data_IF_729875595508
#
_entry.id   IF_729875595508
#
_cell.length_a   1.000
_cell.length_b   1.000
_cell.length_c   1.000
_cell.angle_alpha   90.00
_cell.angle_beta   90.00
_cell.angle_gamma   90.00
#
_symmetry.space_group_name_H-M   'P 1'
#
loop_
_entity.id
_entity.type
_entity.pdbx_description
1 polymer ?
#
# COMPACT_ATOMS: atom_id res chain seq x y z
N UNK A 1 -21.36 -3.53 29.81
CA UNK A 1 -21.70 -3.07 28.05
C UNK A 1 -21.68 -1.81 28.20
N UNK A 2 -20.57 -1.04 27.54
CA UNK A 2 -21.14 0.11 26.74
C UNK A 2 -22.02 0.08 25.85
N UNK A 3 -23.03 0.90 26.11
CA UNK A 3 -23.95 1.76 24.88
C UNK A 3 -23.56 1.84 23.66
N UNK A 4 -23.08 1.45 22.74
CA UNK A 4 -22.45 1.64 21.48
C UNK A 4 -23.58 2.79 20.99
N UNK A 5 -23.28 4.08 21.01
CA UNK A 5 -24.03 4.70 20.51
C UNK A 5 -23.72 5.00 18.55
N UNK A 6 -24.72 4.91 17.79
CA UNK A 6 -24.65 5.04 16.21
C UNK A 6 -24.78 6.37 15.74
N UNK A 7 -24.29 6.74 14.48
CA UNK A 7 -23.84 5.87 13.96
C UNK A 7 -21.79 5.65 14.08
N UNK A 8 -21.69 4.47 14.10
CA UNK A 8 -20.08 4.34 13.93
C UNK A 8 -19.48 4.57 13.32
N UNK A 9 -18.54 5.35 13.50
CA UNK A 9 -17.08 6.13 12.74
C UNK A 9 -16.52 5.10 12.16
N UNK A 10 -16.40 4.76 10.71
CA UNK A 10 -15.34 4.12 9.80
C UNK A 10 -14.25 4.78 9.04
N UNK A 11 -13.43 5.34 9.99
CA UNK A 11 -11.94 5.57 9.57
C UNK A 11 -11.34 5.00 8.38
N UNK A 12 -11.59 5.09 7.05
CA UNK A 12 -10.51 4.39 6.37
C UNK A 12 -8.86 5.47 6.35
N UNK A 13 -7.84 5.12 6.39
CA UNK A 13 -6.83 5.58 6.11
C UNK A 13 -5.85 5.16 4.82
N UNK A 14 -5.15 5.59 4.36
CA UNK A 14 -4.04 5.92 3.40
C UNK A 14 -2.94 6.23 3.29
N UNK A 15 -1.95 6.51 2.98
CA UNK A 15 -0.72 7.09 2.85
C UNK A 15 -0.94 8.77 2.06
N UNK A 16 -1.77 8.97 1.20
CA UNK A 16 -1.72 10.22 0.49
C UNK A 16 -0.79 10.39 -0.16
N UNK A 17 -1.07 11.53 -0.90
CA UNK A 17 0.01 11.90 -1.79
C UNK A 17 0.07 13.15 -2.34
N UNK A 18 0.34 13.72 -3.63
CA UNK A 18 0.32 15.18 -3.94
C UNK A 18 -0.46 15.13 -5.42
N UNK A 19 -1.34 16.38 -5.25
CA UNK A 19 -2.21 16.35 -6.23
C UNK A 19 -1.83 16.84 -7.78
N UNK A 20 -0.36 17.68 -7.18
CA UNK A 20 0.18 18.30 -8.27
C UNK A 20 2.09 18.02 -8.17
N UNK A 21 2.75 18.30 -9.35
CA UNK A 21 4.14 19.05 -8.34
C UNK A 21 4.79 20.18 -8.21
N UNK A 22 3.84 20.90 -8.11
CA UNK A 22 4.10 22.34 -6.67
C UNK A 22 3.93 21.51 -5.49
N UNK A 23 3.26 20.76 -5.58
CA UNK A 23 2.86 20.67 -4.04
C UNK A 23 4.25 19.45 -3.46
N UNK A 24 5.18 18.32 -4.16
CA UNK A 24 6.35 17.68 -4.09
C UNK A 24 7.14 18.03 -2.84
N UNK A 25 7.66 19.72 -2.91
CA UNK A 25 8.56 19.77 -1.55
C UNK A 25 7.85 19.58 -0.40
N UNK A 26 6.49 19.92 -0.13
CA UNK A 26 5.74 20.15 1.19
C UNK A 26 5.38 18.62 1.23
N UNK A 27 5.25 17.52 0.29
CA UNK A 27 5.04 16.19 0.61
C UNK A 27 6.10 15.69 1.36
N UNK A 28 7.51 15.89 0.62
CA UNK A 28 8.30 15.00 0.50
C UNK A 28 8.72 16.08 2.25
N UNK A 29 8.56 17.40 2.68
CA UNK A 29 9.13 17.66 4.10
C UNK A 29 8.24 16.96 4.88
N UNK A 30 7.14 16.38 4.87
CA UNK A 30 6.13 15.77 5.74
C UNK A 30 6.69 14.21 6.01
N UNK A 31 6.73 13.61 5.02
CA UNK A 31 7.49 11.87 4.60
C UNK A 31 8.72 11.93 5.34
N UNK A 32 9.31 13.22 5.24
CA UNK A 32 11.21 12.77 6.03
C UNK A 32 11.49 13.32 7.54
N UNK A 33 9.86 13.89 8.26
CA UNK A 33 9.60 14.24 9.46
C UNK A 33 10.61 15.79 9.79
N UNK A 34 10.12 16.58 8.15
CA UNK A 34 10.69 17.93 8.92
C UNK A 34 12.50 18.03 7.92
N UNK A 35 13.20 16.32 7.71
CA UNK A 35 14.30 17.09 7.48
C UNK A 35 14.82 17.14 6.07
N UNK A 36 15.95 18.12 5.86
CA UNK A 36 15.68 18.99 4.83
C UNK A 36 16.02 18.14 3.45
N UNK A 37 15.57 18.01 2.28
CA UNK A 37 15.19 16.98 1.19
C UNK A 37 16.36 18.18 0.33
N UNK A 38 17.37 17.01 -0.48
CA UNK A 38 18.34 17.93 -1.07
C UNK A 38 17.60 18.26 -2.45
N UNK A 39 18.16 18.66 -3.27
CA UNK A 39 17.81 19.41 -4.53
C UNK A 39 17.85 18.05 -5.52
N UNK A 40 18.69 17.54 -5.09
CA UNK A 40 19.03 15.87 -6.32
C UNK A 40 17.52 14.97 -5.97
N UNK A 41 17.30 14.71 -4.86
CA UNK A 41 16.32 14.09 -4.20
C UNK A 41 14.74 14.28 -4.83
N UNK A 42 15.04 16.41 -4.79
CA UNK A 42 13.87 17.03 -4.78
C UNK A 42 13.12 16.60 -6.43
N UNK A 43 14.31 17.01 -7.33
CA UNK A 43 14.60 16.76 -8.71
C UNK A 43 13.96 15.24 -8.99
N UNK A 44 14.35 14.27 -8.35
CA UNK A 44 14.29 12.56 -9.17
C UNK A 44 12.92 12.41 -9.12
N UNK A 45 12.32 12.90 -7.98
CA UNK A 45 10.96 12.80 -7.38
C UNK A 45 10.35 13.57 -7.89
N UNK A 46 10.47 14.91 -8.44
CA UNK A 46 9.35 15.49 -9.24
C UNK A 46 9.32 14.89 -10.50
N UNK A 47 10.66 14.28 -11.21
CA UNK A 47 10.54 13.57 -12.51
C UNK A 47 9.83 12.35 -12.59
N UNK A 48 10.01 11.60 -11.36
CA UNK A 48 9.45 10.09 -11.47
C UNK A 48 7.70 10.44 -11.02
N UNK A 49 7.37 11.30 -10.61
CA UNK A 49 5.89 12.02 -10.83
C UNK A 49 5.35 12.94 -12.32
N UNK A 50 6.52 13.74 -12.53
CA UNK A 50 6.15 14.02 -13.91
C UNK A 50 5.74 12.38 -15.10
N UNK A 51 6.75 11.70 -15.11
CA UNK A 51 6.74 10.55 -15.94
C UNK A 51 5.66 9.47 -15.64
N UNK A 52 4.44 9.92 -14.54
CA UNK A 52 3.29 9.06 -14.55
C UNK A 52 2.21 10.13 -14.46
N UNK A 53 2.26 11.15 -14.57
CA UNK A 53 1.13 12.71 -15.40
C UNK A 53 1.17 13.50 -14.07
N UNK A 54 2.36 13.54 -13.26
CA UNK A 54 2.22 15.04 -13.01
C UNK A 54 1.84 14.93 -11.28
N UNK A 55 1.42 14.19 -10.64
CA UNK A 55 0.30 13.94 -9.70
C UNK A 55 0.20 12.09 -8.79
N UNK A 56 -0.04 12.09 -7.67
CA UNK A 56 -0.48 11.03 -7.23
C UNK A 56 -1.76 10.21 -7.58
N UNK A 57 -2.70 9.59 -8.30
CA UNK A 57 -3.66 9.42 -8.43
C UNK A 57 -4.15 8.20 -6.91
N UNK A 58 -3.74 8.05 -6.03
CA UNK A 58 -3.90 7.47 -4.54
C UNK A 58 -4.55 8.02 -3.63
N UNK A 59 -4.93 9.55 -3.56
CA UNK A 59 -5.95 10.53 -3.05
C UNK A 59 -7.38 10.05 -3.31
N UNK A 60 -7.14 9.62 -5.20
CA UNK A 60 -8.56 9.57 -5.89
C UNK A 60 -9.10 8.41 -5.80
N UNK A 61 -8.49 7.47 -5.90
CA UNK A 61 -8.39 5.88 -6.10
C UNK A 61 -9.24 5.98 -4.14
N UNK A 62 -8.43 6.48 -3.60
CA UNK A 62 -9.13 5.75 -2.11
C UNK A 62 -10.54 6.24 -1.83
N UNK A 63 -10.65 7.40 -2.35
CA UNK A 63 -11.67 8.37 -2.44
C UNK A 63 -12.87 7.45 -2.79
N UNK A 64 -12.46 7.01 -4.29
CA UNK A 64 -14.03 6.14 -4.64
C UNK A 64 -13.71 4.37 -3.85
N UNK A 65 -12.78 4.21 -3.22
CA UNK A 65 -12.41 3.10 -2.72
C UNK A 65 -13.43 3.45 -1.28
N UNK A 66 -13.82 4.37 -0.23
CA UNK A 66 -14.39 4.80 0.95
C UNK A 66 -15.67 4.87 0.08
N UNK A 67 -15.64 5.49 -0.85
CA UNK A 67 -17.35 5.57 -1.46
C UNK A 67 -17.79 4.10 -1.73
N UNK A 68 -17.54 3.50 -2.25
CA UNK A 68 -17.46 1.90 -2.86
C UNK A 68 -17.95 1.41 -1.48
N UNK A 69 -16.99 1.60 -0.09
CA UNK A 69 -17.11 1.08 1.28
C UNK A 69 -18.71 1.42 1.47
N UNK A 70 -18.80 2.94 1.84
CA UNK A 70 -20.14 3.47 2.44
C UNK A 70 -21.20 3.29 1.63
N UNK A 71 -21.41 2.68 0.52
CA UNK A 71 -23.00 2.25 -0.21
C UNK A 71 -23.20 0.80 0.12
N UNK A 72 -22.15 0.23 0.69
CA UNK A 72 -22.46 -1.42 1.19
C UNK A 72 -22.70 -1.29 2.93
N UNK A 73 -22.52 -0.01 3.46
CA UNK A 73 -22.95 0.05 4.84
C UNK A 73 -24.36 0.64 4.90
N UNK A 74 -24.95 0.34 6.16
CA UNK A 74 -26.05 1.23 6.29
C UNK A 74 -25.90 2.25 6.80
N UNK A 75 -26.46 3.58 6.18
CA UNK A 75 -26.12 4.57 6.70
C UNK A 75 -26.43 5.14 7.90
N UNK A 76 -27.23 4.62 8.38
CA UNK A 76 -27.99 4.86 9.44
C UNK A 76 -27.05 4.23 10.94
N UNK A 77 -25.76 3.27 10.39
CA UNK A 77 -25.42 2.42 11.64
C UNK A 77 -23.71 2.63 11.35
N UNK A 78 -23.47 3.60 10.33
CA UNK A 78 -22.16 3.80 9.88
C UNK A 78 -21.87 5.43 9.06
N UNK A 79 -21.16 5.84 9.53
CA UNK A 79 -20.29 7.03 8.75
C UNK A 79 -19.03 6.62 8.32
N UNK A 80 -18.81 6.62 7.00
CA UNK A 80 -17.33 6.64 6.34
C UNK A 80 -16.78 7.89 7.01
N UNK A 81 -15.69 7.72 6.20
CA UNK A 81 -14.20 9.13 6.98
C UNK A 81 -12.76 8.33 6.25
N UNK A 82 -12.59 9.50 5.83
CA UNK A 82 -11.21 9.21 4.64
C UNK A 82 -9.89 10.36 5.13
N UNK A 83 -9.05 9.98 6.19
CA UNK A 83 -7.86 10.64 6.61
C UNK A 83 -6.40 9.92 5.52
N UNK A 84 -5.11 10.86 5.49
CA UNK A 84 -3.96 10.46 5.14
C UNK A 84 -3.02 10.73 5.94
N UNK A 85 -2.28 10.17 6.02
CA UNK A 85 -0.87 9.93 6.88
C UNK A 85 -0.28 11.46 6.11
N UNK A 86 0.30 11.52 4.87
CA UNK A 86 1.05 12.26 4.73
C UNK A 86 0.84 13.24 3.36
N UNK A 87 -0.52 13.21 3.14
CA UNK A 87 -1.01 14.38 2.88
C UNK A 87 -2.44 15.01 3.46
N UNK A 88 -3.65 16.47 2.62
CA UNK A 88 -4.64 16.59 3.12
C UNK A 88 -5.74 15.61 2.43
N UNK A 89 -6.76 15.18 3.15
CA UNK A 89 -7.14 15.47 4.13
C UNK A 89 -6.31 14.35 5.51
N UNK A 90 -5.70 15.20 6.62
CA UNK A 90 -4.77 14.19 7.67
C UNK A 90 -5.62 13.70 8.41
N UNK A 91 -5.12 12.42 8.95
CA UNK A 91 -5.88 11.57 9.60
C UNK A 91 -6.34 12.60 10.56
N UNK A 92 -5.73 13.18 11.74
CA UNK A 92 -5.89 14.15 12.74
C UNK A 92 -7.06 15.49 12.89
N UNK A 93 -7.00 16.16 11.52
CA UNK A 93 -8.02 16.76 10.90
C UNK A 93 -9.00 15.83 10.95
N UNK A 94 -9.48 14.96 10.27
CA UNK A 94 -10.43 13.92 10.04
C UNK A 94 -11.19 13.57 11.24
N UNK A 95 -10.07 13.08 12.26
CA UNK A 95 -10.34 13.03 13.64
C UNK A 95 -11.42 14.22 14.31
N UNK A 96 -11.10 15.28 14.26
CA UNK A 96 -11.39 16.54 14.69
C UNK A 96 -12.60 16.55 13.83
N UNK A 97 -13.28 16.24 12.44
CA UNK A 97 -14.27 16.29 12.27
C UNK A 97 -15.33 15.02 12.49
N UNK A 98 -14.49 13.70 13.08
CA UNK A 98 -15.13 12.99 13.52
C UNK A 98 -16.09 13.54 15.27
N UNK A 99 -15.24 14.11 15.32
CA UNK A 99 -15.56 14.51 16.82
C UNK A 99 -16.97 15.65 16.94
N UNK A 100 -16.41 16.58 15.49
CA UNK A 100 -17.96 17.48 15.63
C UNK A 100 -18.96 16.82 14.80
N UNK A 101 -18.47 16.11 14.37
CA UNK A 101 -19.89 15.20 14.05
C UNK A 101 -20.58 14.10 15.15
N UNK A 102 -20.29 13.90 16.37
CA UNK A 102 -20.90 13.13 17.63
C UNK A 102 -20.43 12.11 17.82
N UNK A 103 -19.67 11.87 16.76
CA UNK A 103 -19.22 9.84 17.05
C UNK A 103 -18.47 9.74 18.56
N UNK A 104 -18.68 8.99 18.46
CA UNK A 104 -18.40 8.34 19.68
C UNK A 104 -17.33 6.78 19.73
N UNK A 105 -17.71 6.31 18.92
CA UNK A 105 -17.52 4.69 18.67
C UNK A 105 -16.88 4.58 17.03
N UNK A 106 -15.87 4.24 16.81
CA UNK A 106 -15.32 3.76 15.62
C UNK A 106 -14.90 2.77 15.16
N UNK A 107 -14.59 2.36 13.88
CA UNK A 107 -13.74 1.52 13.58
C UNK A 107 -12.60 2.26 12.71
N UNK A 108 -11.34 1.52 13.06
CA UNK A 108 -10.53 2.51 11.54
C UNK A 108 -9.98 0.92 11.11
N UNK A 109 -9.68 1.22 9.58
CA UNK A 109 -9.14 0.58 8.48
C UNK A 109 -8.10 1.40 7.94
N UNK A 110 -6.83 0.94 7.85
CA UNK A 110 -5.72 1.21 7.04
C UNK A 110 -5.77 0.52 5.35
N UNK A 111 -5.64 1.51 4.38
CA UNK A 111 -5.45 0.82 2.80
C UNK A 111 -4.03 0.00 3.11
N UNK A 112 -3.61 -0.52 3.74
CA UNK A 112 -2.47 -1.48 4.07
C UNK A 112 -2.77 -2.82 4.58
N UNK A 113 -2.84 -4.02 3.81
CA UNK A 113 -3.46 -5.42 4.70
C UNK A 113 -2.77 -5.50 5.78
N UNK A 114 -1.12 -5.43 5.34
CA UNK A 114 0.02 -6.32 6.29
C UNK A 114 0.12 -5.56 7.51
N UNK A 115 0.26 -5.83 8.82
CA UNK A 115 0.40 -4.94 9.68
C UNK A 115 2.14 -4.49 9.81
N UNK A 116 2.22 -3.61 10.31
CA UNK A 116 3.64 -3.34 11.10
C UNK A 116 4.02 -1.86 11.67
N UNK A 117 5.14 -2.09 12.61
CA UNK A 117 5.27 -0.54 13.05
C UNK A 117 5.54 0.27 12.85
N UNK A 118 6.19 0.26 11.02
CA UNK A 118 6.33 1.13 10.26
C UNK A 118 5.50 1.91 9.86
N UNK A 119 4.62 0.97 9.50
CA UNK A 119 3.28 1.52 9.03
C UNK A 119 1.95 1.40 9.60
N UNK A 120 1.03 0.40 9.53
CA UNK A 120 -0.51 0.89 10.26
C UNK A 120 -0.24 1.30 11.72
N UNK A 121 0.78 1.01 12.62
CA UNK A 121 0.60 1.40 13.98
C UNK A 121 1.41 3.09 14.35
N UNK A 122 1.72 3.52 12.99
CA UNK A 122 2.13 4.83 12.60
C UNK A 122 0.78 5.86 12.15
N UNK A 123 0.09 4.84 11.32
CA UNK A 123 -1.36 5.59 10.81
C UNK A 123 -2.44 5.86 12.59
N UNK A 124 -2.39 4.99 13.32
CA UNK A 124 -3.05 4.42 14.36
C UNK A 124 -2.57 5.46 15.40
N UNK A 125 -1.08 5.73 15.40
CA UNK A 125 -0.80 7.27 16.22
C UNK A 125 -1.42 8.35 15.96
N UNK A 126 -1.67 8.43 14.59
CA UNK A 126 -2.43 9.85 14.09
C UNK A 126 -3.37 10.16 14.78
N UNK A 127 -4.04 9.08 14.94
CA UNK A 127 -5.75 9.07 15.57
C UNK A 127 -5.51 9.56 17.11
N UNK A 128 -4.72 9.10 17.56
CA UNK A 128 -4.42 9.44 19.09
C UNK A 128 -4.03 10.88 19.31
N UNK A 129 -2.85 11.13 18.21
CA UNK A 129 -2.82 12.27 17.68
C UNK A 129 -3.83 13.72 17.69
N UNK A 130 -4.52 13.04 16.80
CA UNK A 130 -6.20 14.21 16.63
C UNK A 130 -6.90 13.94 18.17
N UNK A 131 -7.16 12.80 18.48
CA UNK A 131 -7.81 12.66 19.90
C UNK A 131 -7.83 14.06 20.82
N UNK A 132 -5.93 14.03 21.24
CA UNK A 132 -5.14 15.18 21.93
C UNK A 132 -5.37 16.12 21.21
N UNK A 133 -5.41 16.20 20.09
CA UNK A 133 -5.81 18.08 19.53
C UNK A 133 -7.01 18.39 19.88
N UNK A 134 -7.78 17.67 19.54
CA UNK A 134 -9.33 17.96 19.52
C UNK A 134 -10.03 17.62 21.04
N UNK A 135 -9.54 17.41 21.88
CA UNK A 135 -9.99 16.93 23.41
C UNK A 135 -10.89 15.80 23.06
N UNK A 136 -10.92 14.92 22.08
CA UNK A 136 -11.76 14.07 21.55
C UNK A 136 -11.76 12.93 22.30
N UNK A 137 -13.14 12.44 22.42
CA UNK A 137 -13.53 11.18 23.42
C UNK A 137 -13.99 9.95 22.10
N UNK A 138 -13.50 9.32 21.37
CA UNK A 138 -13.58 8.19 20.64
C UNK A 138 -13.37 7.25 20.83
N UNK A 139 -14.01 6.35 20.69
CA UNK A 139 -13.12 4.54 21.13
C UNK A 139 -13.24 4.09 20.27
N UNK A 140 -12.17 3.81 19.51
CA UNK A 140 -11.81 3.27 18.42
C UNK A 140 -11.36 1.98 18.59
N UNK A 141 -11.84 0.87 17.82
CA UNK A 141 -11.39 -0.44 17.36
C UNK A 141 -10.92 -0.80 16.30
N UNK A 142 -9.19 -0.51 16.18
CA UNK A 142 -8.50 -0.45 14.98
C UNK A 142 -8.49 -2.48 14.43
N UNK A 143 -8.31 -2.43 13.17
CA UNK A 143 -7.95 -3.25 12.35
C UNK A 143 -6.36 -3.53 12.26
N UNK A 144 -5.91 -4.24 12.80
CA UNK A 144 -4.65 -4.40 12.64
C UNK A 144 -4.04 -5.09 11.52
N UNK A 145 -4.37 -6.06 10.99
CA UNK A 145 -4.32 -6.28 9.64
C UNK A 145 -5.48 -7.41 8.84
N UNK A 146 -5.65 -7.16 7.64
CA UNK A 146 -6.49 -7.96 6.82
C UNK A 146 -6.01 -8.87 5.76
N UNK A 147 -4.49 -9.27 5.93
CA UNK A 147 -3.77 -9.23 4.24
C UNK A 147 -4.35 -11.19 3.97
N UNK A 148 -4.97 -12.02 4.94
CA UNK A 148 -5.53 -12.84 4.51
C UNK A 148 -6.96 -13.19 4.57
N UNK A 149 -7.38 -11.83 4.46
CA UNK A 149 -9.35 -12.07 4.50
C UNK A 149 -9.26 -12.22 2.67
N UNK A 150 -10.73 -13.03 2.95
CA UNK A 150 -10.75 -14.28 1.71
C UNK A 150 -11.17 -13.53 0.25
N UNK A 151 -11.74 -12.36 0.79
CA UNK A 151 -12.32 -12.04 -0.21
C UNK A 151 -11.13 -10.25 -0.94
N UNK A 152 -10.08 -10.44 0.23
CA UNK A 152 -9.13 -9.76 -0.25
C UNK A 152 -8.00 -10.49 -1.76
N UNK A 153 -7.97 -11.76 -0.90
CA UNK A 153 -6.78 -12.90 -1.56
C UNK A 153 -7.57 -13.26 -2.76
N UNK A 154 -9.31 -13.36 -3.05
CA UNK A 154 -9.78 -13.37 -4.15
C UNK A 154 -9.38 -12.46 -5.60
N UNK A 155 -9.82 -11.18 -4.97
CA UNK A 155 -9.73 -10.05 -5.21
C UNK A 155 -8.52 -10.07 -6.22
N UNK A 156 -7.13 -9.91 -5.46
CA UNK A 156 -5.52 -10.60 -5.51
C UNK A 156 -5.78 -11.61 -6.71
N UNK A 157 -6.37 -12.87 -6.80
CA UNK A 157 -6.04 -14.10 -7.62
C UNK A 157 -6.29 -13.74 -8.61
N UNK A 158 -7.53 -12.83 -9.00
CA UNK A 158 -8.42 -12.19 -9.98
C UNK A 158 -7.15 -11.35 -10.48
N UNK A 159 -6.29 -10.20 -10.25
CA UNK A 159 -5.92 -9.80 -10.99
C UNK A 159 -3.97 -10.40 -11.34
N UNK A 160 -4.22 -11.50 -10.59
CA UNK A 160 -2.88 -12.56 -10.95
C UNK A 160 -3.35 -13.04 -12.72
N UNK A 161 -4.76 -13.80 -12.26
CA UNK A 161 -5.18 -14.16 -13.69
C UNK A 161 -5.67 -13.37 -15.31
N UNK A 162 -6.14 -11.68 -14.39
CA UNK A 162 -5.84 -11.08 -15.72
C UNK A 162 -4.67 -10.75 -16.23
N UNK A 163 -3.38 -11.10 -15.09
CA UNK A 163 -2.18 -10.55 -15.47
C UNK A 163 -2.07 -11.47 -16.73
N UNK A 164 -1.88 -12.84 -16.50
CA UNK A 164 -1.63 -14.46 -17.44
C UNK A 164 -2.57 -13.88 -18.23
N UNK A 165 -3.41 -13.27 -18.29
CA UNK A 165 -4.93 -13.76 -19.77
C UNK A 165 -3.98 -12.42 -20.84
N UNK A 166 -3.14 -11.68 -20.38
CA UNK A 166 -2.56 -10.75 -21.10
C UNK A 166 -1.19 -11.87 -22.11
N UNK A 167 -0.91 -12.78 -21.62
CA UNK A 167 -0.60 -13.89 -22.48
C UNK A 167 -1.00 -14.45 -23.39
N UNK A 168 -0.51 -14.51 -25.14
CA UNK A 168 -1.17 -16.44 -25.49
C UNK A 168 -1.46 -17.52 -24.70
N UNK A 169 -2.31 -17.92 -24.93
CA UNK A 169 -3.02 -19.11 -24.15
C UNK A 169 -1.59 -20.19 -23.93
N UNK A 170 -1.10 -20.64 -25.36
CA UNK A 170 0.21 -21.63 -25.62
C UNK A 170 1.88 -20.98 -24.35
N UNK A 171 1.56 -19.41 -24.43
CA UNK A 171 2.45 -19.24 -23.25
C UNK A 171 2.69 -19.13 -21.94
N UNK A 172 0.93 -19.36 -21.87
CA UNK A 172 0.40 -18.77 -20.19
C UNK A 172 1.21 -19.50 -18.86
N UNK A 173 1.67 -20.70 -19.59
CA UNK A 173 2.05 -21.80 -18.43
C UNK A 173 3.39 -21.37 -18.28
N UNK A 174 4.08 -21.22 -19.61
CA UNK A 174 5.49 -20.37 -19.13
C UNK A 174 5.79 -19.34 -18.16
N UNK A 175 5.14 -18.44 -18.30
CA UNK A 175 4.50 -17.10 -17.81
C UNK A 175 5.19 -17.41 -15.90
N UNK A 176 6.08 -16.93 -15.58
CA UNK A 176 6.40 -16.48 -13.91
C UNK A 176 5.72 -15.23 -13.32
N UNK A 177 5.06 -15.86 -12.18
CA UNK A 177 4.92 -14.63 -11.04
C UNK A 177 5.25 -13.86 -10.04
N UNK A 178 5.92 -12.93 -10.11
CA UNK A 178 6.90 -12.44 -9.22
C UNK A 178 5.64 -11.73 -8.15
N UNK A 179 5.52 -11.80 -7.12
CA UNK A 179 4.25 -11.18 -6.21
C UNK A 179 6.14 -10.04 -5.14
N UNK A 180 5.26 -9.27 -5.30
CA UNK A 180 5.84 -7.89 -4.26
C UNK A 180 5.43 -7.35 -3.55
N UNK A 181 6.24 -6.37 -2.66
CA UNK A 181 5.48 -5.03 -1.44
C UNK A 181 6.51 -4.43 -1.20
N UNK A 182 6.48 -3.21 -0.71
CA UNK A 182 7.48 -1.89 -0.19
C UNK A 182 8.29 -2.65 0.88
N UNK A 183 9.21 -2.85 0.13
CA UNK A 183 10.77 -2.95 1.25
C UNK A 183 10.75 -2.04 2.73
N UNK A 184 10.77 -3.04 3.65
CA UNK A 184 10.86 -2.03 5.20
C UNK A 184 12.41 -2.31 5.51
N UNK A 185 12.82 -1.21 6.29
CA UNK A 185 13.91 -2.01 7.28
C UNK A 185 14.32 -3.18 7.93
N UNK A 186 15.09 -4.22 7.48
CA UNK A 186 15.11 -5.29 7.57
C UNK A 186 15.25 -5.69 9.18
N UNK A 187 15.60 -4.75 10.37
CA UNK A 187 15.36 -4.49 11.83
C UNK A 187 13.92 -4.79 12.00
N UNK A 188 13.27 -4.51 11.53
CA UNK A 188 11.51 -4.86 11.69
C UNK A 188 11.64 -6.78 11.66
N UNK A 189 12.58 -6.97 11.64
CA UNK A 189 12.45 -8.71 11.61
C UNK A 189 12.89 -9.03 13.27
N UNK A 190 13.58 -8.24 13.96
CA UNK A 190 14.56 -8.12 15.45
C UNK A 190 13.23 -7.81 16.52
N UNK A 191 12.72 -6.98 15.83
CA UNK A 191 11.62 -6.30 16.59
C UNK A 191 10.21 -7.04 16.79
N UNK A 192 9.74 -7.81 16.19
CA UNK A 192 8.92 -9.13 16.13
C UNK A 192 7.59 -8.40 15.05
N UNK A 193 8.18 -7.80 14.11
CA UNK A 193 7.07 -7.11 12.95
C UNK A 193 6.80 -8.32 11.58
N UNK A 194 5.13 -8.65 12.41
CA UNK A 194 4.73 -9.60 11.38
C UNK A 194 5.06 -9.46 9.88
N UNK A 195 5.09 -8.15 9.13
CA UNK A 195 4.96 -7.69 7.67
C UNK A 195 5.63 -8.88 6.72
N UNK A 196 7.12 -9.10 6.89
CA UNK A 196 7.51 -10.13 5.85
C UNK A 196 6.71 -11.40 5.98
N UNK A 197 6.25 -12.11 7.26
CA UNK A 197 5.47 -13.27 7.13
C UNK A 197 4.32 -13.08 6.83
N UNK A 198 3.13 -12.26 6.92
CA UNK A 198 1.90 -11.64 6.14
C UNK A 198 2.05 -11.82 4.81
N UNK A 199 2.96 -10.72 4.49
CA UNK A 199 3.10 -10.60 2.72
C UNK A 199 3.14 -12.18 2.15
N UNK A 200 4.21 -12.74 2.81
CA UNK A 200 4.61 -14.38 2.10
C UNK A 200 3.42 -14.95 2.06
N UNK A 201 2.73 -15.05 3.37
CA UNK A 201 1.55 -15.15 3.50
C UNK A 201 0.21 -15.29 2.09
N UNK A 202 -0.15 -13.96 2.04
CA UNK A 202 -0.89 -13.37 1.16
C UNK A 202 -0.39 -13.52 -0.36
N UNK A 203 1.11 -14.06 -0.59
CA UNK A 203 1.43 -14.33 -1.93
C UNK A 203 1.06 -15.95 -2.25
N UNK A 204 1.46 -16.97 -1.17
CA UNK A 204 1.23 -18.13 -1.26
C UNK A 204 -0.37 -18.31 -1.35
N UNK A 205 -1.26 -17.62 -0.38
CA UNK A 205 -3.25 -17.59 -0.59
C UNK A 205 -3.29 -17.44 -1.67
N UNK A 206 -3.09 -16.41 -2.54
CA UNK A 206 -2.87 -16.21 -3.95
C UNK A 206 -2.51 -16.69 -4.99
N UNK A 207 -1.01 -16.98 -5.10
CA UNK A 207 -1.35 -17.79 -5.86
C UNK A 207 -1.57 -19.34 -5.88
N UNK A 208 -2.26 -19.64 -4.88
CA UNK A 208 -2.92 -20.91 -4.82
C UNK A 208 -4.37 -20.76 -4.89
N UNK A 209 -4.72 -19.56 -5.00
CA UNK A 209 -6.33 -19.11 -5.25
C UNK A 209 -6.31 -19.16 -6.58
N UNK A 210 -5.34 -18.64 -7.18
CA UNK A 210 -4.86 -18.38 -8.70
C UNK A 210 -4.16 -19.19 -9.96
N UNK A 211 -4.46 -21.06 -8.82
CA UNK A 211 -3.75 -22.12 -9.39
C UNK A 211 -2.60 -21.64 -9.88
N UNK A 212 -1.45 -20.71 -9.46
CA UNK A 212 0.08 -20.91 -10.01
C UNK A 212 0.27 -21.73 -9.15
N UNK A 213 1.26 -23.01 -9.79
CA UNK A 213 2.09 -23.33 -8.86
C UNK A 213 3.30 -23.03 -8.54
N UNK A 214 3.85 -23.86 -6.80
CA UNK A 214 4.88 -22.74 -6.26
C UNK A 214 6.41 -23.16 -7.21
N UNK A 215 6.42 -23.87 -8.07
CA UNK A 215 7.24 -23.66 -9.01
C UNK A 215 7.63 -22.25 -10.24
N UNK A 216 6.23 -21.52 -10.37
CA UNK A 216 6.16 -20.33 -11.42
C UNK A 216 5.69 -19.18 -10.51
N UNK A 217 5.94 -18.42 -9.05
CA UNK A 217 6.02 -18.11 -8.73
C UNK A 217 7.27 -17.55 -7.78
N UNK A 218 7.32 -16.61 -7.37
CA UNK A 218 8.78 -15.99 -6.63
C UNK A 218 8.39 -15.07 -5.71
N UNK A 219 8.93 -14.42 -4.97
CA UNK A 219 8.69 -13.17 -3.68
C UNK A 219 10.04 -12.39 -3.90
N UNK A 220 9.58 -11.23 -4.07
CA UNK A 220 10.29 -9.82 -4.29
C UNK A 220 10.01 -8.91 -3.58
N UNK A 221 10.97 -8.10 -2.59
CA UNK A 221 10.73 -6.49 -2.23
C UNK A 221 10.99 -5.43 -3.58
N UNK A 222 10.43 -4.05 -3.55
CA UNK A 222 10.60 -3.18 -3.93
C UNK A 222 10.48 -1.64 -3.31
N UNK A 223 10.79 -0.58 -3.59
CA UNK A 223 11.26 0.72 -3.00
C UNK A 223 11.94 0.38 -2.11
N UNK A 224 12.59 -0.13 -1.80
CA UNK A 224 13.77 0.35 -0.59
C UNK A 224 14.23 1.86 -0.34
N UNK A 225 14.09 2.40 0.58
CA UNK A 225 15.08 3.59 1.04
C UNK A 225 16.36 3.86 1.03
N UNK A 226 17.20 4.89 0.67
CA UNK A 226 18.34 5.28 0.67
C UNK A 226 19.28 5.38 2.16
N UNK A 227 18.22 4.74 3.05
CA UNK A 227 18.91 4.61 4.69
C UNK A 227 20.39 3.71 4.31
N UNK A 228 21.00 3.64 5.06
CA UNK A 228 22.50 2.80 4.92
C UNK A 228 22.00 1.66 5.38
N UNK A 229 21.08 1.46 6.20
CA UNK A 229 20.58 0.05 6.80
C UNK A 229 20.23 -0.57 5.83
N UNK A 230 20.48 -2.34 6.47
CA UNK A 230 19.45 -3.36 5.46
C UNK A 230 18.47 -3.20 5.45
N UNK A 231 17.38 -3.42 4.14
CA UNK A 231 16.40 -3.74 3.80
C UNK A 231 15.84 -5.11 3.46
N UNK A 232 14.61 -5.08 3.51
CA UNK A 232 14.05 -6.70 3.01
C UNK A 232 14.80 -6.67 1.79
N UNK A 233 15.01 -7.89 1.69
CA UNK A 233 15.19 -8.92 -0.38
C UNK A 233 14.55 -9.55 -0.53
N UNK A 234 15.11 -10.37 -1.60
CA UNK A 234 15.57 -10.04 -2.80
C UNK A 234 15.03 -8.37 -2.97
N UNK A 235 15.49 -7.22 -3.86
CA UNK A 235 14.99 -6.75 -4.62
C UNK A 235 14.29 -6.97 -6.03
N UNK A 236 13.47 -5.90 -6.19
CA UNK A 236 12.93 -6.41 -7.86
C UNK A 236 13.59 -6.49 -8.81
N UNK A 237 14.58 -5.58 -9.16
CA UNK A 237 15.69 -5.16 -9.96
C UNK A 237 16.83 -6.51 -9.97
N UNK A 238 17.10 -7.06 -8.69
CA UNK A 238 18.24 -7.73 -8.58
C UNK A 238 17.43 -9.50 -8.87
N UNK A 239 16.47 -9.27 -8.42
CA UNK A 239 15.59 -10.58 -8.52
C UNK A 239 15.31 -10.88 -9.92
N UNK A 240 14.73 -9.59 -10.99
CA UNK A 240 14.67 -10.02 -12.64
C UNK A 240 15.87 -10.77 -12.86
N UNK A 241 17.23 -10.06 -12.45
CA UNK A 241 18.17 -10.49 -13.41
C UNK A 241 18.64 -11.97 -12.79
N UNK A 242 18.58 -12.64 -11.43
CA UNK A 242 18.37 -13.72 -11.43
C UNK A 242 17.24 -14.86 -11.74
N UNK A 243 16.30 -14.27 -12.05
CA UNK A 243 14.98 -15.06 -13.09
C UNK A 243 16.21 -15.26 -14.49
N UNK A 244 16.18 -13.78 -15.11
CA UNK A 244 17.04 -13.74 -16.49
C UNK A 244 18.06 -15.34 -16.57
N UNK A 245 18.93 -15.32 -15.43
CA UNK A 245 19.92 -16.26 -15.88
C UNK A 245 19.41 -17.36 -15.43
N UNK A 246 18.07 -17.88 -14.93
CA UNK A 246 17.72 -18.88 -15.02
C UNK A 246 16.76 -19.30 -16.76
N UNK A 247 17.00 -18.72 -17.19
CA UNK A 247 16.49 -18.81 -18.85
C UNK A 247 14.70 -18.13 -18.63
N UNK A 248 13.80 -17.57 -17.54
CA UNK A 248 12.49 -16.71 -18.12
C UNK A 248 12.66 -15.50 -18.32
N UNK A 249 11.97 -15.49 -18.95
CA UNK A 249 11.83 -15.10 -20.31
C UNK A 249 10.43 -14.17 -19.96
N UNK A 250 9.17 -14.79 -19.35
CA UNK A 250 8.22 -14.10 -19.42
C UNK A 250 7.66 -13.85 -18.01
N UNK A 251 7.15 -12.54 -17.16
CA UNK A 251 7.28 -12.73 -16.38
C UNK A 251 5.42 -11.90 -16.07
N UNK A 252 5.29 -11.87 -14.95
CA UNK A 252 4.06 -10.93 -14.64
C UNK A 252 3.98 -10.52 -12.82
N UNK A 253 4.51 -9.16 -12.97
CA UNK A 253 4.65 -8.78 -11.03
C UNK A 253 3.05 -8.22 -10.54
N UNK A 254 3.34 -8.57 -9.68
CA UNK A 254 2.03 -8.23 -8.51
C UNK A 254 2.37 -7.68 -7.28
N UNK A 255 2.27 -6.16 -7.27
CA UNK A 255 2.83 -5.72 -6.01
C UNK A 255 1.30 -6.21 -4.97
N UNK A 256 1.28 -7.19 -4.06
CA UNK A 256 0.11 -7.15 -3.67
C UNK A 256 0.59 -6.44 -2.14
N UNK A 257 1.22 -5.91 -2.09
CA UNK A 257 1.15 -4.77 -0.77
C UNK A 257 0.40 -3.96 -0.66
N UNK A 258 -0.20 -3.53 -2.18
CA UNK A 258 -0.40 -2.29 -2.16
C UNK A 258 -2.39 -2.56 -3.06
N UNK A 259 -3.59 -1.46 -2.78
CA UNK A 259 -4.30 -1.69 -2.93
C UNK A 259 -5.11 -0.29 -3.82
N UNK A 260 -4.14 0.03 -4.37
CA UNK A 260 -4.18 1.60 -5.38
C UNK A 260 -3.17 1.49 -6.46
N UNK A 261 -3.14 1.96 -7.53
CA UNK A 261 -1.97 2.68 -8.05
C UNK A 261 -1.50 3.57 -7.31
N UNK A 262 -0.30 4.07 -7.32
CA UNK A 262 0.27 5.25 -7.11
C UNK A 262 1.53 5.27 -7.70
N UNK A 263 3.05 6.31 -7.41
CA UNK A 263 4.39 5.74 -7.57
C UNK A 263 4.89 4.74 -7.50
N UNK A 264 4.58 4.00 -6.70
CA UNK A 264 5.45 2.70 -6.59
C UNK A 264 4.74 2.02 -7.33
N UNK A 265 3.98 1.76 -8.37
CA UNK A 265 2.96 0.96 -9.39
C UNK A 265 3.42 1.52 -10.20
N UNK A 266 2.84 2.79 -10.78
CA UNK A 266 3.21 3.65 -12.04
C UNK A 266 4.68 4.14 -12.36
N UNK A 267 5.60 4.32 -11.38
CA UNK A 267 6.73 4.06 -11.79
C UNK A 267 7.66 2.93 -11.35
N UNK A 268 7.96 2.66 -10.19
CA UNK A 268 9.24 1.40 -9.67
C UNK A 268 8.59 0.26 -10.19
N UNK A 269 7.25 -0.02 -10.87
CA UNK A 269 6.78 -1.43 -11.82
C UNK A 269 6.65 -1.22 -13.34
N UNK A 270 6.13 -0.09 -13.78
CA UNK A 270 5.32 -0.13 -15.22
C UNK A 270 6.80 0.51 -15.58
N UNK A 271 7.57 1.35 -15.26
CA UNK A 271 9.07 2.07 -15.98
C UNK A 271 10.05 1.34 -15.53
N UNK A 272 10.75 1.36 -13.81
CA UNK A 272 11.45 1.05 -13.56
C UNK A 272 12.05 -0.33 -13.88
N UNK A 273 10.82 -1.08 -13.55
CA UNK A 273 11.41 -2.80 -13.02
C UNK A 273 11.10 -3.42 -14.34
N UNK A 274 9.85 -2.53 -15.41
CA UNK A 274 10.11 -2.60 -16.86
C UNK A 274 11.20 -2.79 -17.57
N UNK A 275 12.01 -1.38 -17.42
CA UNK A 275 13.35 -1.22 -18.03
C UNK A 275 14.37 -2.05 -17.74
N UNK A 276 13.79 -2.87 -16.24
CA UNK A 276 15.34 -3.59 -15.95
C UNK A 276 15.08 -5.20 -16.42
N UNK A 277 13.83 -5.63 -16.70
CA UNK A 277 13.19 -6.70 -17.39
C UNK A 277 13.48 -6.67 -19.04
N UNK A 278 13.43 -5.61 -19.81
CA UNK A 278 14.31 -5.95 -21.08
C UNK A 278 15.60 -5.43 -21.34
N UNK A 279 16.32 -5.21 -20.38
CA UNK A 279 17.76 -5.24 -20.58
C UNK A 279 18.73 -6.69 -20.44
N UNK A 280 17.52 -7.43 -19.44
CA UNK A 280 18.13 -9.06 -19.12
C UNK A 280 17.07 -9.84 -20.07
N UNK A 281 16.34 -9.20 -21.23
CA UNK A 281 15.51 -10.09 -21.85
C UNK A 281 14.45 -10.99 -21.36
N UNK A 282 13.37 -10.19 -20.71
CA UNK A 282 12.27 -9.93 -20.28
C UNK A 282 11.45 -9.22 -20.23
#
# INVERSE_FOLDING_TARGET
>A
MSNIHYPLGVLVMAYGGPDSLDEIPGYLADIRGGRPTTSAVLAEISHNYQLIGGKSPLPGISRQQVAALAARLDPALFRCYLGMRHWSPWIEDVVGQMVDDGITHAVSLVLAPHYSQLSVAKYQAKIADGLEMYRGQITFAHVTSYHDAPLLIEALANRVQAGLRRWPEEERESVHVIFSAHSLPARIMKMGDPYDSQLRETARLTAARAGVPASRWSWSYQSAGRSPEPWLGPQLPDHLAALAGQGIQNVVAIPVGFVADHVEILYDIDIQAREVARRHGI
#
